data_IF_876521363308
#
_entry.id   IF_876521363308
#
_cell.length_a   1.000
_cell.length_b   1.000
_cell.length_c   1.000
_cell.angle_alpha   90.00
_cell.angle_beta   90.00
_cell.angle_gamma   90.00
#
_symmetry.space_group_name_H-M   'P 1'
#
loop_
_entity.id
_entity.type
_entity.pdbx_description
1 polymer ?
#
# COMPACT_ATOMS: atom_id res chain seq x y z
N UNK A 1 -1.80 -12.46 17.50
CA UNK A 1 -1.10 -11.19 16.86
C UNK A 1 -2.37 -10.05 16.84
N UNK A 2 -2.62 -9.04 17.80
CA UNK A 2 -3.76 -8.53 17.09
C UNK A 2 -3.30 -7.34 15.71
N UNK A 3 -3.68 -7.21 14.85
CA UNK A 3 -3.57 -6.76 13.73
C UNK A 3 -4.44 -4.85 14.30
N UNK A 4 -3.50 -4.43 13.62
CA UNK A 4 -3.71 -2.69 14.50
C UNK A 4 -4.14 -1.96 12.95
N UNK A 5 -4.81 -0.99 13.20
CA UNK A 5 -5.22 0.29 11.97
C UNK A 5 -3.89 1.05 11.95
N UNK A 6 -3.71 0.66 10.43
CA UNK A 6 -2.52 2.50 10.36
C UNK A 6 -3.25 3.71 9.28
N UNK A 7 -3.92 4.25 9.66
CA UNK A 7 -4.68 5.74 9.50
C UNK A 7 -3.62 6.06 8.53
N UNK A 8 -4.00 6.31 7.22
CA UNK A 8 -3.03 7.24 6.13
C UNK A 8 -3.12 8.71 6.26
N UNK A 9 -2.31 9.23 6.86
CA UNK A 9 -1.84 10.90 6.77
C UNK A 9 -1.61 11.55 5.28
N UNK A 10 -0.90 11.00 4.91
CA UNK A 10 -0.01 11.74 3.57
C UNK A 10 0.19 10.98 2.46
N UNK A 11 0.26 10.77 1.28
CA UNK A 11 0.46 10.53 0.45
C UNK A 11 2.02 11.20 0.11
N UNK A 12 3.46 10.65 0.11
CA UNK A 12 4.07 11.59 -0.55
C UNK A 12 4.73 11.28 -2.03
N UNK A 13 4.46 9.93 -2.12
CA UNK A 13 4.99 9.67 -3.98
C UNK A 13 3.77 8.46 -4.40
N UNK A 14 3.57 8.17 -5.19
CA UNK A 14 3.05 7.11 -6.04
C UNK A 14 3.68 6.69 -7.42
N UNK A 15 4.54 5.71 -7.86
CA UNK A 15 5.07 5.04 -9.06
C UNK A 15 4.66 3.94 -9.91
N UNK A 16 4.71 3.54 -10.85
CA UNK A 16 4.58 2.55 -11.30
C UNK A 16 5.21 1.62 -10.95
N UNK A 17 5.15 0.59 -10.59
CA UNK A 17 6.09 -0.72 -10.35
C UNK A 17 6.44 -1.87 -11.59
N UNK A 18 7.24 -1.59 -11.93
CA UNK A 18 7.55 -2.21 -12.87
C UNK A 18 8.77 -3.84 -13.27
N UNK A 19 8.43 -4.27 -12.06
CA UNK A 19 9.28 -5.32 -11.67
C UNK A 19 8.66 -6.62 -12.69
N UNK A 20 9.36 -7.03 -13.53
CA UNK A 20 8.55 -8.09 -13.99
C UNK A 20 9.29 -9.45 -13.53
N UNK A 21 9.67 -9.63 -12.58
CA UNK A 21 9.24 -10.79 -12.03
C UNK A 21 8.35 -11.30 -11.27
N UNK A 22 7.27 -10.33 -11.35
CA UNK A 22 6.28 -10.66 -10.59
C UNK A 22 5.08 -10.91 -11.66
N UNK A 23 5.56 -9.95 -12.86
CA UNK A 23 4.61 -10.48 -14.28
C UNK A 23 4.70 -12.19 -14.86
N UNK A 24 5.00 -13.00 -14.33
CA UNK A 24 5.22 -14.14 -14.05
C UNK A 24 4.43 -14.78 -13.13
N UNK A 25 3.77 -14.45 -11.88
CA UNK A 25 3.07 -15.05 -10.63
C UNK A 25 1.55 -15.42 -11.30
N UNK A 26 1.25 -16.17 -10.91
CA UNK A 26 -0.23 -16.41 -10.93
C UNK A 26 -1.14 -14.92 -10.10
N UNK A 27 -0.59 -15.20 -9.20
CA UNK A 27 -1.29 -13.93 -8.03
C UNK A 27 -1.51 -12.86 -8.77
N UNK A 28 -0.50 -12.18 -9.63
CA UNK A 28 -0.26 -10.81 -10.66
C UNK A 28 -0.87 -10.53 -11.89
N UNK A 29 -1.00 -11.52 -12.27
CA UNK A 29 -1.90 -11.88 -13.41
C UNK A 29 -3.27 -11.11 -13.54
N UNK A 30 -3.23 -9.99 -14.58
CA UNK A 30 -4.37 -9.10 -14.57
C UNK A 30 -4.45 -8.13 -13.74
N UNK A 31 -3.45 -7.68 -12.72
CA UNK A 31 -3.02 -6.60 -11.57
C UNK A 31 -2.07 -5.87 -11.88
N UNK A 32 -2.74 -4.44 -11.71
CA UNK A 32 -1.72 -3.69 -12.06
C UNK A 32 -1.41 -3.06 -10.16
N UNK A 33 0.12 -2.63 -10.45
CA UNK A 33 0.73 -2.38 -9.10
C UNK A 33 1.34 -1.17 -9.14
N UNK A 34 1.49 -0.64 -8.50
CA UNK A 34 2.30 0.99 -7.84
C UNK A 34 2.69 0.74 -6.70
N UNK A 35 4.16 1.14 -6.15
CA UNK A 35 4.87 1.13 -5.59
C UNK A 35 4.50 3.02 -4.75
N UNK A 36 4.19 2.98 -3.30
CA UNK A 36 3.64 4.19 -2.91
C UNK A 36 4.40 4.13 -1.75
N UNK A 37 5.08 5.52 -1.39
CA UNK A 37 5.46 6.03 -0.07
C UNK A 37 4.52 7.06 0.68
N UNK A 38 4.29 6.88 1.68
CA UNK A 38 2.84 6.93 2.72
C UNK A 38 3.35 7.04 4.51
N UNK A 39 2.38 7.96 4.79
CA UNK A 39 2.94 7.74 5.90
C UNK A 39 1.51 7.88 6.54
N UNK A 40 1.62 6.88 8.03
CA UNK A 40 0.84 6.14 8.21
C UNK A 40 1.15 6.70 9.84
N UNK A 41 0.11 6.52 10.38
CA UNK A 41 0.21 6.41 11.66
C UNK A 41 -1.02 5.06 12.60
N UNK A 42 -0.08 4.76 13.23
CA UNK A 42 -1.03 3.60 13.95
C UNK A 42 -0.68 4.10 15.49
N UNK A 43 -1.92 3.95 16.49
CA UNK A 43 -2.29 4.52 17.55
C UNK A 43 -1.21 5.48 18.30
N UNK A 44 -0.78 6.97 17.02
CA UNK A 44 0.34 7.98 17.48
C UNK A 44 1.69 8.14 17.22
N UNK A 45 2.08 6.70 16.87
CA UNK A 45 3.32 6.38 16.02
C UNK A 45 2.76 6.77 14.86
N UNK A 46 3.61 7.94 14.30
CA UNK A 46 3.61 8.04 12.92
C UNK A 46 4.77 7.57 12.09
N UNK A 47 4.61 6.78 10.96
CA UNK A 47 5.93 6.19 10.06
C UNK A 47 5.57 6.47 8.71
N UNK A 48 6.91 6.85 7.87
CA UNK A 48 7.03 6.58 6.64
C UNK A 48 7.71 5.36 6.09
N UNK A 49 6.84 4.61 5.18
CA UNK A 49 6.82 3.54 4.88
C UNK A 49 6.69 3.55 3.05
N UNK A 50 6.83 2.67 2.68
CA UNK A 50 7.01 2.07 0.55
C UNK A 50 6.84 0.98 0.78
N UNK A 51 5.41 0.76 0.26
CA UNK A 51 5.28 -0.41 -0.24
C UNK A 51 5.04 -0.80 -1.49
N UNK A 52 4.62 -1.89 -2.30
CA UNK A 52 4.04 -2.31 -3.36
C UNK A 52 2.93 -2.57 -2.94
N UNK A 53 1.43 -2.20 -4.07
CA UNK A 53 -0.05 -2.33 -3.49
C UNK A 53 -0.36 -2.72 -4.96
N UNK A 54 -1.37 -3.70 -5.19
CA UNK A 54 -2.39 -3.51 -6.15
C UNK A 54 -2.79 -1.73 -6.30
N UNK A 55 -3.15 -1.65 -7.36
CA UNK A 55 -3.87 -0.35 -8.02
C UNK A 55 -5.50 -0.35 -6.66
N UNK A 56 -6.19 -1.59 -6.93
CA UNK A 56 -7.28 -1.80 -6.34
C UNK A 56 -7.45 -1.59 -4.76
N UNK A 57 -6.27 -2.17 -3.95
CA UNK A 57 -6.20 -2.50 -3.01
C UNK A 57 -5.61 -0.85 -2.32
N UNK A 58 -4.50 -0.34 -3.20
CA UNK A 58 -4.36 1.08 -2.74
C UNK A 58 -5.13 2.12 -2.77
N UNK A 59 -6.83 1.83 -3.61
CA UNK A 59 -8.01 2.46 -3.55
C UNK A 59 -8.90 2.15 -2.24
N UNK A 60 -8.99 0.96 -2.08
CA UNK A 60 -9.47 0.80 -0.82
C UNK A 60 -8.95 1.25 0.46
N UNK A 61 -7.52 1.19 0.69
CA UNK A 61 -6.76 2.17 1.63
C UNK A 61 -7.11 3.45 1.63
N UNK A 62 -7.01 4.08 0.50
CA UNK A 62 -7.65 5.63 0.17
C UNK A 62 -9.00 5.84 0.79
N UNK A 63 -9.97 4.93 0.34
CA UNK A 63 -11.38 5.36 0.36
C UNK A 63 -11.76 5.01 1.92
N UNK A 64 -11.07 3.82 3.00
CA UNK A 64 -11.30 4.01 3.99
C UNK A 64 -10.64 5.20 4.94
N UNK A 65 -9.02 5.31 4.58
CA UNK A 65 -8.56 6.37 4.96
C UNK A 65 -7.49 4.80 5.72
N UNK A 66 -7.33 3.84 5.75
CA UNK A 66 -6.21 2.83 6.78
C UNK A 66 -6.41 1.75 6.19
N UNK A 67 -5.14 0.69 6.31
CA UNK A 67 -4.74 -0.59 6.24
C UNK A 67 -5.13 -1.50 8.02
N UNK A 68 -5.07 -2.59 7.42
CA UNK A 68 -4.94 -3.45 8.64
C UNK A 68 -3.55 -4.10 8.43
N UNK A 69 -2.72 -3.98 9.60
CA UNK A 69 -1.67 -4.72 9.55
C UNK A 69 -1.01 -5.37 10.59
#
# INVERSE_FOLDING_TARGET
MNSLEHYLVEVIKIEPFTNKDWSNEPWAKGKEFILVTAKFNCYGNISTDTSVYSTTEWQEIVDRGYYIG
#
